data_IF_199916094204
#
_entry.id   IF_199916094204
#
_cell.length_a   1.000
_cell.length_b   1.000
_cell.length_c   1.000
_cell.angle_alpha   90.00
_cell.angle_beta   90.00
_cell.angle_gamma   90.00
#
_symmetry.space_group_name_H-M   'P 1'
#
loop_
_entity.id
_entity.type
_entity.pdbx_description
1 polymer ?
#
# COMPACT_ATOMS: atom_id res chain seq x y z
N UNK A 1 -15.93 -0.59 -4.02
CA UNK A 1 -15.63 0.65 -3.11
C UNK A 1 -14.39 1.88 -4.04
N UNK A 2 -14.95 2.92 -4.43
CA UNK A 2 -14.02 3.76 -5.41
C UNK A 2 -12.22 3.61 -5.03
N UNK A 3 -12.48 3.92 -3.36
CA UNK A 3 -11.07 4.03 -2.82
C UNK A 3 -10.40 2.70 -2.84
N UNK A 4 -10.71 1.68 -2.38
CA UNK A 4 -10.14 0.11 -2.77
C UNK A 4 -9.71 -0.19 -4.30
N UNK A 5 -11.03 0.22 -5.32
CA UNK A 5 -10.56 0.18 -6.35
C UNK A 5 -9.11 0.80 -6.75
N UNK A 6 -9.11 2.01 -6.61
CA UNK A 6 -8.11 2.83 -6.75
C UNK A 6 -6.82 2.67 -6.39
N UNK A 7 -6.71 2.14 -5.01
CA UNK A 7 -5.53 1.71 -4.20
C UNK A 7 -5.34 0.57 -4.66
N UNK A 8 -6.34 -0.41 -4.98
CA UNK A 8 -5.72 -2.08 -5.82
C UNK A 8 -4.92 -1.87 -7.38
N UNK A 9 -5.13 -0.24 -8.11
CA UNK A 9 -4.25 -0.26 -9.01
C UNK A 9 -3.17 0.92 -8.97
N UNK A 10 -3.12 1.56 -8.02
CA UNK A 10 -2.35 2.26 -7.58
C UNK A 10 -1.00 1.68 -7.12
N UNK A 11 -1.38 1.07 -5.86
CA UNK A 11 -0.46 0.37 -5.01
C UNK A 11 -0.62 -1.34 -5.19
N UNK A 12 -0.47 -1.34 -6.37
CA UNK A 12 -0.44 -3.36 -6.98
C UNK A 12 1.24 -4.14 -6.71
N UNK A 13 1.02 -4.56 -5.58
CA UNK A 13 2.53 -4.72 -5.05
C UNK A 13 3.07 -5.96 -6.55
N UNK A 14 2.42 -6.43 -7.36
CA UNK A 14 2.62 -6.66 -8.57
C UNK A 14 3.82 -6.04 -9.99
N UNK A 15 3.10 -4.55 -9.58
CA UNK A 15 3.60 -3.50 -10.88
C UNK A 15 4.45 -2.71 -9.78
N UNK A 16 5.76 -2.47 -9.74
CA UNK A 16 6.67 -1.35 -9.59
C UNK A 16 6.12 -0.34 -10.36
N UNK A 17 5.39 0.95 -10.17
CA UNK A 17 5.75 2.32 -9.96
C UNK A 17 6.59 3.18 -9.13
N UNK A 18 6.57 4.53 -9.89
CA UNK A 18 7.34 5.53 -9.34
C UNK A 18 6.13 6.21 -8.99
N UNK A 19 6.54 7.14 -8.18
CA UNK A 19 5.25 8.03 -7.41
C UNK A 19 4.81 9.10 -8.12
N UNK A 20 5.54 9.75 -9.41
CA UNK A 20 5.08 10.76 -10.01
C UNK A 20 3.65 9.39 -10.93
N UNK A 21 4.34 8.48 -11.64
CA UNK A 21 3.22 7.52 -12.09
C UNK A 21 1.86 7.25 -11.36
N UNK A 22 2.52 7.32 -10.12
CA UNK A 22 1.06 6.84 -8.88
C UNK A 22 0.28 8.45 -8.78
N UNK A 23 1.35 9.27 -9.02
CA UNK A 23 0.43 10.64 -8.50
C UNK A 23 -0.33 11.38 -9.89
N UNK A 24 0.26 10.76 -10.97
CA UNK A 24 -0.45 11.33 -12.18
C UNK A 24 -1.58 10.34 -12.66
N UNK A 25 -1.72 9.16 -12.50
CA UNK A 25 -3.36 8.06 -12.21
C UNK A 25 -4.07 8.80 -11.05
N UNK A 26 -3.90 9.07 -9.73
CA UNK A 26 -4.38 9.77 -8.66
C UNK A 26 -5.22 10.89 -9.73
N UNK A 27 -4.35 12.09 -9.67
CA UNK A 27 -4.77 12.98 -10.27
C UNK A 27 -6.07 13.00 -11.81
N UNK A 28 -5.29 11.78 -12.58
CA UNK A 28 -6.61 11.81 -13.68
C UNK A 28 -7.93 10.99 -13.45
N UNK A 29 -8.06 10.71 -12.24
CA UNK A 29 -9.34 9.83 -11.55
C UNK A 29 -9.94 11.04 -10.81
N UNK A 30 -9.50 12.05 -10.30
CA UNK A 30 -10.23 13.14 -10.02
C UNK A 30 -10.92 13.78 -10.61
N UNK A 31 -9.85 14.28 -11.89
CA UNK A 31 -10.29 15.10 -12.99
C UNK A 31 -11.53 14.82 -13.85
N UNK A 32 -11.61 13.10 -14.25
CA UNK A 32 -12.72 12.14 -14.41
C UNK A 32 -14.01 12.44 -13.61
N UNK A 33 -13.77 12.45 -12.71
CA UNK A 33 -14.89 12.28 -11.07
C UNK A 33 -14.90 13.65 -10.55
N UNK A 34 -14.67 14.76 -10.91
CA UNK A 34 -14.51 16.20 -10.45
C UNK A 34 -15.98 16.59 -9.77
N UNK A 35 -16.93 16.38 -10.16
CA UNK A 35 -17.97 17.19 -9.22
C UNK A 35 -18.76 15.77 -8.62
N UNK A 36 -18.32 14.46 -8.29
CA UNK A 36 -19.19 13.53 -7.89
C UNK A 36 -18.54 12.82 -6.83
N UNK A 37 -17.87 13.91 -6.83
CA UNK A 37 -16.61 12.76 -5.01
C UNK A 37 -16.16 14.31 -4.60
N UNK A 38 -15.95 13.75 -3.11
CA UNK A 38 -15.82 14.64 -2.29
C UNK A 38 -13.82 13.91 -1.85
N UNK A 39 -13.06 15.01 -2.37
CA UNK A 39 -11.51 14.81 -2.93
C UNK A 39 -10.63 14.19 -1.89
N UNK A 40 -11.40 15.37 -0.32
CA UNK A 40 -10.66 14.88 0.81
C UNK A 40 -11.02 13.80 1.66
N UNK A 41 -11.82 13.36 1.23
CA UNK A 41 -12.70 11.61 1.90
C UNK A 41 -12.07 11.09 1.30
N UNK A 42 -12.47 11.18 -0.41
CA UNK A 42 -11.26 10.03 -1.32
C UNK A 42 -10.00 10.09 -0.54
N UNK A 43 -9.18 11.00 -0.50
CA UNK A 43 -7.91 11.02 -0.68
C UNK A 43 -7.40 9.70 1.02
N UNK A 44 -8.24 10.48 2.17
CA UNK A 44 -7.68 9.69 3.05
C UNK A 44 -8.22 8.13 3.33
N UNK A 45 -9.38 7.34 2.64
CA UNK A 45 -9.92 6.35 2.31
C UNK A 45 -8.91 5.83 1.38
N UNK A 46 -8.42 6.19 0.13
CA UNK A 46 -7.53 5.41 -0.43
C UNK A 46 -6.11 5.45 -0.14
N UNK A 47 -5.68 6.14 1.24
CA UNK A 47 -4.64 5.88 1.62
C UNK A 47 -4.50 4.68 2.95
N UNK A 48 -5.70 4.74 3.53
CA UNK A 48 -6.03 3.57 4.51
C UNK A 48 -6.71 2.26 4.11
N UNK A 49 -7.25 2.30 3.08
CA UNK A 49 -7.71 1.29 2.33
C UNK A 49 -6.07 0.51 1.36
N UNK A 50 -5.18 1.60 0.85
CA UNK A 50 -3.94 0.98 0.30
C UNK A 50 -3.17 0.35 1.41
N UNK A 51 -2.90 0.78 2.48
CA UNK A 51 -2.32 0.49 4.02
C UNK A 51 -3.21 -1.10 4.57
N UNK A 52 -4.26 -0.75 4.87
CA UNK A 52 -4.91 -2.38 4.97
C UNK A 52 -4.70 -3.48 4.14
N UNK A 53 -4.58 -3.13 2.73
CA UNK A 53 -4.57 -3.94 1.94
C UNK A 53 -3.54 -4.73 1.71
N UNK A 54 -2.07 -3.69 2.05
CA UNK A 54 -0.86 -4.43 1.71
C UNK A 54 0.02 -5.10 2.91
N UNK A 55 -1.04 -4.42 4.00
CA UNK A 55 -0.84 -5.50 5.50
C UNK A 55 -1.21 -6.64 5.07
N UNK A 56 -2.78 -6.99 4.44
CA UNK A 56 -2.85 -8.74 4.23
C UNK A 56 -2.28 -8.71 3.34
N UNK A 57 -1.60 -8.64 2.37
CA UNK A 57 -0.76 -9.21 1.23
C UNK A 57 0.41 -9.69 1.90
N UNK A 58 1.18 -9.00 2.52
CA UNK A 58 2.37 -9.27 3.31
C UNK A 58 2.32 -10.62 4.22
N UNK A 59 1.25 -10.65 5.00
CA UNK A 59 0.51 -11.87 5.53
C UNK A 59 0.30 -13.03 4.58
N UNK A 60 -0.49 -12.65 3.64
CA UNK A 60 -1.04 -13.90 2.58
C UNK A 60 0.40 -14.87 2.24
N UNK A 61 1.28 -13.29 1.23
CA UNK A 61 2.75 -13.99 0.91
C UNK A 61 3.55 -14.53 1.55
N UNK A 62 3.76 -14.18 3.42
CA UNK A 62 4.75 -15.01 3.98
C UNK A 62 3.74 -16.18 4.32
N UNK A 63 2.35 -16.61 4.53
CA UNK A 63 1.73 -17.80 4.66
C UNK A 63 2.01 -18.44 3.14
N UNK A 64 1.95 -18.24 2.14
CA UNK A 64 2.39 -18.85 0.68
C UNK A 64 3.90 -19.41 0.51
N UNK A 65 4.72 -18.56 1.22
CA UNK A 65 6.26 -19.00 1.11
C UNK A 65 6.69 -20.24 2.03
N UNK A 66 5.61 -20.16 3.06
CA UNK A 66 6.49 -20.89 4.72
C UNK A 66 5.36 -22.14 4.62
N UNK A 67 4.44 -21.92 4.34
CA UNK A 67 3.42 -23.24 4.07
C UNK A 67 3.34 -23.98 3.27
N UNK A 68 2.84 -22.80 2.02
CA UNK A 68 3.07 -23.67 0.81
C UNK A 68 4.03 -23.65 0.01
N UNK A 69 5.80 -23.62 0.70
CA UNK A 69 6.95 -23.78 -0.15
C UNK A 69 6.56 -22.80 -1.50
N UNK A 70 5.93 -21.47 -1.80
CA UNK A 70 5.89 -20.60 -2.75
C UNK A 70 7.05 -19.77 -2.66
N UNK A 71 8.39 -20.00 -2.49
CA UNK A 71 9.08 -18.54 -1.98
C UNK A 71 9.26 -17.59 -2.91
N UNK A 72 8.58 -17.42 -4.80
CA UNK A 72 8.70 -16.70 -5.34
C UNK A 72 7.49 -15.60 -4.53
N UNK A 73 6.86 -15.43 -3.56
CA UNK A 73 6.10 -14.11 -2.59
C UNK A 73 7.17 -13.88 -1.65
N UNK A 74 7.97 -14.30 -1.57
CA UNK A 74 9.23 -13.24 -0.80
C UNK A 74 9.61 -12.10 -1.35
N UNK A 75 9.65 -12.34 -2.78
CA UNK A 75 10.41 -11.27 -3.28
C UNK A 75 9.53 -10.17 -3.23
N UNK A 76 8.19 -10.41 -3.37
CA UNK A 76 7.40 -9.16 -3.55
C UNK A 76 6.64 -8.52 -2.09
N UNK A 77 7.41 -9.02 -1.04
CA UNK A 77 7.35 -8.56 0.16
C UNK A 77 7.88 -7.10 0.70
N UNK A 78 9.28 -7.30 0.13
CA UNK A 78 9.60 -5.54 0.56
C UNK A 78 9.33 -4.28 -0.35
N UNK A 79 8.42 -4.98 -1.61
CA UNK A 79 8.07 -3.90 -2.26
C UNK A 79 6.27 -3.27 -1.57
N UNK A 80 5.60 -4.40 -0.96
CA UNK A 80 4.57 -4.27 0.00
C UNK A 80 4.83 -3.60 0.99
N UNK A 81 5.90 -3.31 1.86
CA UNK A 81 6.29 -2.33 2.97
C UNK A 81 6.99 -1.13 2.18
N UNK A 82 6.81 -0.77 1.24
CA UNK A 82 7.53 0.40 0.21
C UNK A 82 6.31 1.12 0.32
N UNK A 83 5.34 0.17 -0.30
CA UNK A 83 3.96 0.93 -0.37
C UNK A 83 3.32 0.92 0.88
N UNK A 84 3.37 0.18 1.86
CA UNK A 84 3.16 0.71 3.52
C UNK A 84 3.91 1.69 4.05
N UNK A 85 4.87 2.00 3.64
CA UNK A 85 5.64 3.35 4.29
C UNK A 85 5.41 4.75 3.26
N UNK A 86 5.04 4.16 2.01
CA UNK A 86 4.97 6.06 1.59
C UNK A 86 3.21 6.35 1.02
N UNK A 87 2.27 5.57 1.81
CA UNK A 87 1.41 5.95 2.26
C UNK A 87 1.16 6.31 3.78
N UNK A 88 2.23 5.88 4.96
CA UNK A 88 1.63 6.40 6.61
C UNK A 88 2.74 7.35 6.86
N UNK A 89 3.68 7.67 5.63
CA UNK A 89 4.40 9.05 5.89
C UNK A 89 3.54 10.43 5.36
N UNK A 90 2.79 10.06 4.70
CA UNK A 90 1.81 11.80 4.17
C UNK A 90 0.24 11.44 4.97
N UNK A 91 0.41 10.78 5.89
CA UNK A 91 -1.31 10.76 6.77
C UNK A 91 -0.93 11.45 7.85
N UNK A 92 -1.31 12.07 8.81
CA UNK A 92 -0.65 11.94 10.22
C UNK A 92 -1.62 10.65 10.75
N UNK A 93 -2.65 10.76 10.74
CA UNK A 93 -4.03 9.39 10.83
C UNK A 93 -2.95 7.78 11.46
N UNK A 94 -2.22 7.88 10.41
CA UNK A 94 -1.34 6.89 10.64
C UNK A 94 0.12 6.52 11.84
N UNK A 95 0.31 8.25 12.83
CA UNK A 95 1.19 8.25 13.40
C UNK A 95 1.74 7.12 14.53
N UNK A 96 0.43 6.69 15.19
CA UNK A 96 0.30 5.37 15.96
C UNK A 96 1.12 4.37 15.13
N UNK A 97 0.25 3.79 14.08
CA UNK A 97 0.56 2.45 13.62
C UNK A 97 2.10 2.73 12.90
N UNK A 98 2.36 3.31 12.36
CA UNK A 98 4.00 3.97 11.97
C UNK A 98 4.88 3.98 13.27
N UNK A 99 4.61 4.61 14.34
CA UNK A 99 5.52 3.76 15.63
C UNK A 99 5.48 2.11 15.68
N UNK A 100 4.39 1.43 16.19
CA UNK A 100 3.96 0.21 16.43
C UNK A 100 4.69 -0.73 14.83
N UNK A 101 4.70 -0.34 14.13
CA UNK A 101 5.34 -0.92 12.61
C UNK A 101 6.87 -0.61 12.91
N UNK A 102 7.22 0.47 13.15
CA UNK A 102 8.61 0.48 13.09
C UNK A 102 9.43 -0.10 14.51
N UNK A 103 8.56 0.05 15.69
CA UNK A 103 9.42 -0.70 17.05
C UNK A 103 9.03 -2.32 16.51
N UNK A 104 8.40 -3.02 15.76
CA UNK A 104 8.13 -4.20 15.68
C UNK A 104 8.52 -5.16 14.57
N UNK A 105 9.05 -4.20 13.54
CA UNK A 105 9.56 -4.42 11.68
C UNK A 105 10.54 -3.78 11.67
N UNK A 106 11.60 -4.31 11.85
CA UNK A 106 13.40 -3.22 11.33
C UNK A 106 13.31 -3.83 10.16
N UNK A 107 14.06 -2.47 9.43
CA UNK A 107 14.31 -2.42 8.08
C UNK A 107 14.82 -3.81 7.61
N UNK A 108 15.58 -4.62 8.47
CA UNK A 108 16.03 -5.91 7.67
C UNK A 108 14.78 -6.78 7.72
N UNK A 109 14.01 -6.61 8.78
CA UNK A 109 12.98 -7.50 8.80
C UNK A 109 11.59 -7.71 6.83
N UNK A 110 11.39 -5.99 6.90
CA UNK A 110 10.98 -5.70 5.90
C UNK A 110 11.39 -6.15 4.47
N UNK A 111 12.92 -6.30 4.30
CA UNK A 111 13.97 -6.35 2.98
C UNK A 111 14.39 -8.16 3.11
N UNK A 112 13.83 -9.08 3.77
CA UNK A 112 14.08 -10.60 3.71
C UNK A 112 13.82 -10.65 2.33
N UNK A 113 14.43 -11.12 1.69
CA UNK A 113 14.52 -12.10 0.38
C UNK A 113 14.09 -13.90 0.45
#
# INVERSE_FOLDING_TARGET
NRAYDLASLIDDVRFKSNKKLKDNIYNYYLKLNKNKINTGILLNDFEILSVIRNMKIIGIFARLAMRDKKKKYLKLIPYAWKLIELRIKSNQIFDGLKRTLDLNFSKELRNIK
#
